data_IF_318693532483
#
_entry.id   IF_318693532483
#
_cell.length_a   1.000
_cell.length_b   1.000
_cell.length_c   1.000
_cell.angle_alpha   90.00
_cell.angle_beta   90.00
_cell.angle_gamma   90.00
#
_symmetry.space_group_name_H-M   'P 1'
#
loop_
_entity.id
_entity.type
_entity.pdbx_description
1 polymer ?
#
# COMPACT_ATOMS: atom_id res chain seq x y z
N UNK A 1 6.91 -21.26 4.87
CA UNK A 1 5.95 -21.74 5.02
C UNK A 1 5.64 -22.56 4.22
N UNK A 2 4.81 -23.95 3.93
CA UNK A 2 4.65 -24.91 3.41
C UNK A 2 2.75 -24.76 3.94
N UNK A 3 2.43 -24.50 2.83
CA UNK A 3 0.61 -24.78 2.92
C UNK A 3 -0.20 -25.23 1.57
N UNK A 4 -1.06 -26.09 2.01
CA UNK A 4 -2.04 -26.50 1.03
C UNK A 4 -3.01 -25.31 1.03
N UNK A 5 -3.59 -24.92 -0.25
CA UNK A 5 -4.95 -24.02 -0.25
C UNK A 5 -5.66 -24.47 -1.21
N UNK A 6 -7.02 -24.21 -1.01
CA UNK A 6 -7.89 -24.29 -2.45
C UNK A 6 -7.98 -23.24 -3.09
N UNK A 7 -7.57 -23.01 -4.31
CA UNK A 7 -7.84 -21.52 -4.86
C UNK A 7 -8.87 -21.85 -6.32
N UNK A 8 -10.06 -20.90 -6.30
CA UNK A 8 -10.81 -20.91 -7.55
C UNK A 8 -9.83 -20.83 -8.85
N UNK A 9 -10.35 -21.45 -10.02
CA UNK A 9 -9.37 -21.78 -10.66
C UNK A 9 -9.23 -20.10 -11.79
N UNK A 10 -10.22 -19.45 -11.89
CA UNK A 10 -9.45 -17.93 -12.65
C UNK A 10 -8.67 -17.43 -11.61
N UNK A 11 -8.53 -17.14 -9.91
CA UNK A 11 -7.26 -16.93 -9.52
C UNK A 11 -6.20 -17.72 -9.45
N UNK A 12 -5.90 -19.22 -9.64
CA UNK A 12 -4.85 -19.72 -9.93
C UNK A 12 -4.31 -19.58 -11.33
N UNK A 13 -5.17 -19.34 -12.09
CA UNK A 13 -5.32 -18.96 -13.78
C UNK A 13 -4.31 -17.53 -13.40
N UNK A 14 -4.66 -16.68 -13.06
CA UNK A 14 -4.61 -15.12 -13.32
C UNK A 14 -3.13 -14.92 -12.61
N UNK A 15 -2.75 -15.68 -11.01
CA UNK A 15 -1.29 -16.01 -10.10
C UNK A 15 -0.02 -16.28 -11.60
N UNK A 16 -0.67 -17.26 -12.52
CA UNK A 16 0.18 -18.36 -12.59
C UNK A 16 0.79 -17.23 -13.87
N UNK A 17 -0.04 -16.23 -14.59
CA UNK A 17 -0.05 -15.73 -15.20
C UNK A 17 1.22 -14.81 -15.14
N UNK A 18 0.83 -13.85 -13.94
CA UNK A 18 1.35 -12.91 -13.22
C UNK A 18 2.87 -13.91 -12.82
N UNK A 19 2.93 -14.60 -12.50
CA UNK A 19 4.58 -15.70 -12.04
C UNK A 19 4.89 -15.91 -12.95
N UNK A 20 4.36 -15.99 -14.13
CA UNK A 20 5.68 -16.24 -15.53
C UNK A 20 6.27 -14.82 -15.82
N UNK A 21 4.81 -13.89 -15.83
CA UNK A 21 5.47 -12.63 -16.44
C UNK A 21 6.54 -12.24 -15.47
N UNK A 22 7.07 -12.07 -14.15
CA UNK A 22 7.61 -11.89 -13.18
C UNK A 22 8.77 -12.43 -12.99
N UNK A 23 9.18 -13.70 -13.49
CA UNK A 23 9.63 -14.76 -13.05
C UNK A 23 9.84 -15.58 -12.07
N UNK A 24 8.61 -15.27 -11.27
CA UNK A 24 8.84 -15.66 -10.11
C UNK A 24 8.07 -17.12 -9.95
N UNK A 25 8.24 -17.47 -8.46
CA UNK A 25 7.75 -19.00 -8.07
C UNK A 25 5.72 -18.58 -8.08
N UNK A 26 5.09 -19.40 -8.02
CA UNK A 26 3.89 -19.63 -7.93
C UNK A 26 3.04 -19.02 -6.53
N UNK A 27 4.42 -19.34 -5.52
CA UNK A 27 3.81 -19.57 -3.85
C UNK A 27 4.39 -18.00 -3.47
N UNK A 28 5.45 -17.91 -4.16
CA UNK A 28 5.80 -15.94 -4.13
C UNK A 28 5.05 -15.16 -4.45
N UNK A 29 4.31 -15.22 -5.86
CA UNK A 29 3.19 -14.74 -5.98
C UNK A 29 1.67 -14.35 -5.42
N UNK A 30 1.40 -15.59 -4.96
CA UNK A 30 0.11 -15.83 -4.38
C UNK A 30 0.28 -15.26 -2.99
N UNK A 31 1.53 -15.36 -2.10
CA UNK A 31 2.08 -15.16 -0.64
C UNK A 31 2.17 -13.38 -0.78
N UNK A 32 2.81 -12.67 -1.98
CA UNK A 32 2.49 -11.13 -2.01
C UNK A 32 1.16 -10.72 -2.17
N UNK A 33 0.28 -10.97 -2.63
CA UNK A 33 -1.14 -10.78 -3.16
C UNK A 33 -1.85 -11.07 -1.86
N UNK A 34 -1.53 -12.21 -0.91
CA UNK A 34 -2.49 -12.37 0.08
C UNK A 34 -2.05 -11.27 1.50
N UNK A 35 -0.29 -10.89 1.02
CA UNK A 35 0.23 -9.82 2.02
C UNK A 35 -0.39 -8.49 1.74
N UNK A 36 -1.08 -8.06 -0.08
CA UNK A 36 -1.67 -6.64 -0.01
C UNK A 36 -3.15 -6.96 -0.08
N UNK A 37 -3.54 -8.30 -0.53
CA UNK A 37 -4.99 -8.24 0.42
C UNK A 37 -5.16 -8.36 2.12
N UNK A 38 -4.20 -8.08 2.65
CA UNK A 38 -4.26 -8.53 3.95
C UNK A 38 -3.43 -7.00 4.84
N UNK A 39 -3.50 -5.79 3.77
CA UNK A 39 -3.02 -4.62 3.95
C UNK A 39 -4.41 -3.90 4.72
N UNK A 40 -4.47 -3.39 5.43
CA UNK A 40 -5.71 -2.96 5.97
C UNK A 40 -6.23 -1.33 5.07
N UNK A 41 -7.60 -1.51 4.81
CA UNK A 41 -7.73 -0.40 3.80
C UNK A 41 -7.39 0.75 3.70
N UNK A 42 -6.83 1.31 3.12
CA UNK A 42 -6.58 2.99 3.63
C UNK A 42 -7.63 3.29 4.42
N UNK A 43 -8.05 4.71 4.98
CA UNK A 43 -9.64 5.29 5.24
C UNK A 43 -9.94 5.84 4.08
N UNK A 44 -10.67 5.47 3.60
CA UNK A 44 -11.78 7.16 3.13
C UNK A 44 -11.25 8.36 3.06
N UNK A 45 -10.63 9.01 1.45
CA UNK A 45 -10.30 10.27 1.82
C UNK A 45 -11.17 11.42 1.99
N UNK A 46 -11.04 12.26 3.33
CA UNK A 46 -12.03 13.01 3.86
C UNK A 46 -11.98 13.97 3.06
N UNK A 47 -13.01 14.68 2.61
CA UNK A 47 -12.97 15.89 1.71
C UNK A 47 -13.50 17.06 2.55
N UNK A 48 -13.07 18.19 1.93
CA UNK A 48 -13.41 19.89 2.46
C UNK A 48 -13.36 20.56 1.39
N UNK A 49 -14.42 21.17 1.22
CA UNK A 49 -14.95 21.81 0.10
C UNK A 49 -14.77 21.41 -1.34
N UNK A 50 -15.07 20.05 -1.67
CA UNK A 50 -14.45 19.17 -2.70
C UNK A 50 -13.24 18.91 -2.84
N UNK A 51 -12.25 19.25 -1.68
CA UNK A 51 -10.62 18.99 -2.10
C UNK A 51 -10.32 17.80 -0.93
N UNK A 52 -9.38 16.66 -1.47
CA UNK A 52 -9.53 15.29 -0.80
C UNK A 52 -8.63 16.20 0.60
N UNK A 53 -8.52 15.60 1.54
CA UNK A 53 -7.52 15.91 2.43
C UNK A 53 -6.35 15.10 2.84
N UNK A 54 -5.52 14.80 3.06
CA UNK A 54 -3.91 14.23 2.96
C UNK A 54 -4.78 13.94 4.78
N UNK A 55 -4.43 12.50 5.16
CA UNK A 55 -4.58 11.68 6.49
C UNK A 55 -3.67 12.37 7.31
N UNK A 56 -4.30 12.94 8.32
CA UNK A 56 -4.22 13.45 10.17
C UNK A 56 -3.31 12.36 10.48
N UNK A 57 -2.09 12.19 10.37
CA UNK A 57 -0.97 11.34 11.44
C UNK A 57 -1.11 11.45 12.87
N UNK A 58 -1.72 10.40 14.07
CA UNK A 58 -1.41 11.13 15.25
C UNK A 58 -0.33 11.63 16.00
N UNK A 59 -0.10 12.94 16.65
CA UNK A 59 0.37 13.15 17.30
C UNK A 59 1.27 14.60 15.79
N UNK A 60 0.95 14.43 14.66
CA UNK A 60 1.26 15.39 13.65
C UNK A 60 0.96 16.95 13.90
N UNK A 61 1.61 17.80 14.22
CA UNK A 61 1.43 19.17 13.99
C UNK A 61 1.06 20.12 12.96
N UNK A 62 0.61 21.35 13.05
CA UNK A 62 0.05 22.31 12.46
C UNK A 62 1.48 22.71 11.71
N UNK A 63 1.18 22.97 10.48
CA UNK A 63 2.97 22.96 9.37
C UNK A 63 2.17 24.91 10.05
N UNK A 64 3.29 25.20 10.32
CA UNK A 64 4.05 26.63 10.93
C UNK A 64 4.75 27.25 10.02
N UNK A 65 4.68 28.53 9.53
CA UNK A 65 5.95 28.95 8.28
C UNK A 65 7.47 28.87 9.31
N UNK A 66 7.22 28.73 10.46
CA UNK A 66 8.87 28.49 10.92
C UNK A 66 9.44 27.26 10.60
N UNK A 67 8.19 25.87 10.66
CA UNK A 67 8.91 24.62 10.59
C UNK A 67 9.54 24.31 9.07
N UNK A 68 8.39 25.25 8.42
CA UNK A 68 8.89 25.08 6.78
C UNK A 68 9.85 25.92 6.31
N UNK A 69 10.32 26.86 7.02
CA UNK A 69 11.75 27.59 6.91
C UNK A 69 12.84 26.86 7.44
N UNK A 70 12.74 26.28 8.63
CA UNK A 70 13.90 25.37 9.08
C UNK A 70 13.94 24.21 8.35
N UNK A 71 12.99 23.39 7.94
CA UNK A 71 13.11 22.15 7.22
C UNK A 71 13.81 22.66 5.89
N UNK A 72 13.76 23.70 5.07
CA UNK A 72 14.19 24.26 3.93
C UNK A 72 15.70 24.42 4.14
N UNK A 73 16.01 25.55 5.13
CA UNK A 73 17.50 25.60 5.54
C UNK A 73 18.38 24.60 6.13
N UNK A 74 17.61 23.38 6.19
CA UNK A 74 18.29 22.08 6.60
C UNK A 74 18.49 20.90 5.49
N UNK A 75 17.93 20.86 4.95
CA UNK A 75 17.91 20.30 3.42
C UNK A 75 19.29 21.07 2.61
N UNK A 76 20.41 19.88 2.43
CA UNK A 76 21.55 20.05 1.41
C UNK A 76 21.22 20.63 0.04
#
# INVERSE_FOLDING_TARGET
MRTTLSLDDDVLAAARALAQAQGRSLGEVVSELARKGLRPAAPAPRYRNGIPLLPARPGADRATLELVNRLRDEAP
#
